data_IF_935377356205
#
_entry.id   IF_935377356205
#
_cell.length_a   1.000
_cell.length_b   1.000
_cell.length_c   1.000
_cell.angle_alpha   90.00
_cell.angle_beta   90.00
_cell.angle_gamma   90.00
#
_symmetry.space_group_name_H-M   'P 1'
#
loop_
_entity.id
_entity.type
_entity.pdbx_description
1 polymer ?
#
# COMPACT_ATOMS: atom_id res chain seq x y z
N UNK A 1 26.10 1.96 -5.21
CA UNK A 1 24.90 1.60 -6.53
C UNK A 1 24.52 0.91 -6.21
N UNK A 2 22.84 1.40 -6.73
CA UNK A 2 22.01 0.60 -6.32
C UNK A 2 21.77 -0.64 -6.95
N UNK A 3 21.39 -2.03 -6.04
CA UNK A 3 21.37 -3.29 -6.98
C UNK A 3 20.05 -3.23 -8.20
N UNK A 4 20.20 -3.51 -9.10
CA UNK A 4 19.72 -3.74 -9.92
C UNK A 4 18.09 -5.11 -9.80
N UNK A 5 18.67 -5.62 -9.11
CA UNK A 5 17.42 -6.88 -8.68
C UNK A 5 16.90 -6.75 -7.44
N UNK A 6 16.74 -5.20 -7.14
CA UNK A 6 16.35 -4.68 -6.10
C UNK A 6 15.22 -3.46 -6.76
N UNK A 7 14.32 -3.71 -6.20
CA UNK A 7 13.47 -2.45 -6.50
C UNK A 7 13.64 -1.41 -5.63
N UNK A 8 13.63 -0.18 -5.93
CA UNK A 8 14.29 1.24 -5.52
C UNK A 8 12.27 0.90 -4.62
N UNK A 9 12.34 1.65 -3.10
CA UNK A 9 11.28 1.72 -2.71
C UNK A 9 10.58 3.28 -3.79
N UNK A 10 9.60 3.31 -3.42
CA UNK A 10 8.99 4.53 -4.64
C UNK A 10 8.83 5.15 -3.58
N UNK A 11 9.26 6.80 -4.11
CA UNK A 11 9.49 8.17 -3.01
C UNK A 11 7.61 8.45 -2.79
N UNK A 12 7.96 8.77 -1.56
CA UNK A 12 6.63 9.43 -1.20
C UNK A 12 5.52 9.86 -1.91
N UNK A 13 5.86 10.81 -2.83
CA UNK A 13 5.14 11.48 -4.01
C UNK A 13 4.00 10.31 -4.81
N UNK A 14 5.31 9.33 -4.83
CA UNK A 14 4.60 8.25 -5.81
C UNK A 14 3.52 7.20 -5.13
N UNK A 15 3.87 7.41 -3.81
CA UNK A 15 3.31 6.39 -2.67
C UNK A 15 1.50 7.06 -2.66
N UNK A 16 1.72 7.96 -2.76
CA UNK A 16 0.30 9.24 -2.71
C UNK A 16 -0.49 8.68 -4.42
N UNK A 17 0.48 8.87 -5.59
CA UNK A 17 -0.43 8.71 -6.12
C UNK A 17 -0.64 7.76 -6.94
N UNK A 18 -0.20 6.58 -6.35
CA UNK A 18 -0.57 4.87 -6.53
C UNK A 18 -1.75 4.63 -5.43
N UNK A 19 -1.92 5.18 -4.41
CA UNK A 19 -3.01 5.17 -3.66
C UNK A 19 -4.34 5.84 -4.25
N UNK A 20 -4.24 6.92 -4.86
CA UNK A 20 -5.01 7.88 -5.27
C UNK A 20 -5.55 7.00 -6.32
N UNK A 21 -4.77 6.26 -7.35
CA UNK A 21 -5.06 5.31 -8.39
C UNK A 21 -5.75 4.35 -8.08
N UNK A 22 -5.54 3.49 -7.00
CA UNK A 22 -6.29 2.88 -6.25
C UNK A 22 -7.52 3.19 -5.60
N UNK A 23 -7.12 4.53 -5.08
CA UNK A 23 -8.74 5.08 -4.17
C UNK A 23 -9.82 4.79 -5.40
N UNK A 24 -10.86 4.33 -5.86
CA UNK A 24 -11.62 4.20 -6.77
C UNK A 24 -13.41 5.32 -6.20
N UNK A 25 -13.33 5.01 -5.28
CA UNK A 25 -14.29 6.68 -4.27
C UNK A 25 -14.13 7.85 -4.36
N UNK A 26 -12.79 7.83 -4.16
CA UNK A 26 -11.71 9.03 -3.94
C UNK A 26 -12.32 9.39 -2.69
N UNK A 27 -12.85 8.62 -1.49
CA UNK A 27 -12.83 9.45 -0.35
C UNK A 27 -11.39 9.34 0.43
N UNK A 28 -10.34 8.87 0.55
CA UNK A 28 -9.14 8.99 1.09
C UNK A 28 -8.79 7.49 1.76
N UNK A 29 -9.88 6.51 1.58
CA UNK A 29 -9.65 5.29 2.32
C UNK A 29 -9.80 4.30 1.03
N UNK A 30 -9.38 3.19 1.38
CA UNK A 30 -9.08 2.02 0.55
C UNK A 30 -9.33 0.69 0.90
N UNK A 31 -10.16 -0.20 1.07
CA UNK A 31 -10.28 -1.40 1.29
C UNK A 31 -9.33 -2.23 0.99
N UNK A 32 -9.80 -3.71 1.37
CA UNK A 32 -8.63 -4.83 0.83
C UNK A 32 -8.76 -5.23 -0.56
N UNK A 33 -9.33 -5.05 -1.77
CA UNK A 33 -9.60 -4.76 -2.73
C UNK A 33 -8.45 -4.02 -3.64
N UNK A 34 -8.95 -2.84 -2.96
CA UNK A 34 -8.08 -1.71 -3.29
C UNK A 34 -6.65 -1.84 -3.17
N UNK A 35 -6.62 -2.18 -2.31
CA UNK A 35 -5.07 -2.16 -1.10
C UNK A 35 -4.59 -3.48 -1.89
N UNK A 36 -5.17 -4.53 -3.00
CA UNK A 36 -4.19 -5.31 -3.73
C UNK A 36 -3.91 -5.45 -4.45
N UNK A 37 -5.03 -4.16 -5.35
CA UNK A 37 -4.49 -3.02 -6.63
C UNK A 37 -3.36 -2.18 -6.33
N UNK A 38 -3.29 -1.53 -5.25
CA UNK A 38 -2.43 -0.90 -4.73
C UNK A 38 -1.08 -1.72 -5.06
N UNK A 39 -0.85 -2.45 -4.91
CA UNK A 39 0.33 -3.27 -3.69
C UNK A 39 0.79 -3.99 -5.30
N UNK A 40 -0.41 -4.09 -6.27
CA UNK A 40 -0.09 -4.97 -7.31
C UNK A 40 0.95 -3.99 -8.54
N UNK A 41 0.22 -2.40 -8.60
CA UNK A 41 0.51 -1.15 -9.05
C UNK A 41 2.46 -1.25 -8.49
N UNK A 42 2.59 -0.95 -7.21
CA UNK A 42 4.09 -0.90 -6.60
C UNK A 42 4.69 -2.08 -7.23
N UNK A 43 4.42 -3.31 -7.40
CA UNK A 43 5.62 -4.43 -7.81
C UNK A 43 6.00 -5.20 -6.46
N UNK A 44 5.01 -5.28 -5.67
CA UNK A 44 5.75 -5.25 -4.01
C UNK A 44 5.98 -7.21 -3.98
N UNK A 45 5.30 -8.05 -4.61
CA UNK A 45 6.00 -8.96 -4.90
C UNK A 45 4.98 -10.07 -3.57
N UNK A 46 4.04 -9.34 -3.45
CA UNK A 46 3.66 -9.74 -2.06
C UNK A 46 2.68 -11.18 -2.10
N UNK A 47 2.27 -11.88 -2.07
CA UNK A 47 1.15 -13.09 -2.08
C UNK A 47 0.43 -12.21 -1.45
N UNK A 48 -1.18 -13.23 -1.86
CA UNK A 48 -2.55 -12.37 -1.13
C UNK A 48 -2.01 -12.93 0.59
N UNK A 49 -1.94 -14.04 1.13
CA UNK A 49 -1.64 -14.24 2.60
C UNK A 49 -1.13 -13.32 3.20
N UNK A 50 0.23 -12.88 2.50
CA UNK A 50 0.96 -11.68 2.72
C UNK A 50 0.41 -10.37 2.71
N UNK A 51 -0.96 -10.21 1.78
CA UNK A 51 -0.99 -8.86 1.58
C UNK A 51 -2.14 -9.09 2.52
N UNK A 52 -2.80 -9.93 3.10
CA UNK A 52 -4.14 -9.97 4.45
C UNK A 52 -3.32 -9.59 5.29
N UNK A 53 -1.93 -9.99 6.00
CA UNK A 53 -1.45 -9.65 7.22
C UNK A 53 -1.23 -8.29 7.05
N UNK A 54 -0.96 -7.81 6.05
CA UNK A 54 0.04 -6.53 6.26
C UNK A 54 -1.18 -5.75 6.13
N UNK A 55 -2.72 -5.55 5.87
CA UNK A 55 -3.59 -5.25 5.64
C UNK A 55 -4.05 -5.11 7.12
N UNK A 56 -4.06 -6.29 7.63
CA UNK A 56 -4.35 -6.21 9.16
C UNK A 56 -3.77 -5.17 10.31
N UNK A 57 -2.33 -4.99 9.90
CA UNK A 57 -1.07 -4.43 10.54
C UNK A 57 -1.06 -3.00 10.34
N UNK A 58 -2.06 -2.63 9.00
CA UNK A 58 -2.23 -1.50 8.52
C UNK A 58 -3.15 -0.64 9.19
N UNK A 59 -4.45 -1.54 9.13
CA UNK A 59 -5.72 -1.04 9.60
C UNK A 59 -5.64 -1.39 10.94
N UNK A 60 -5.10 0.03 11.55
CA UNK A 60 -4.99 -0.25 12.88
C UNK A 60 -6.17 -0.40 13.98
N UNK A 61 -7.70 0.38 13.09
CA UNK A 61 -9.01 0.50 13.54
C UNK A 61 -9.50 -0.65 13.41
N UNK A 62 -9.26 -1.68 12.62
CA UNK A 62 -10.05 -2.49 11.90
C UNK A 62 -11.35 -2.12 11.73
N UNK A 63 -11.35 -1.36 10.76
CA UNK A 63 -12.72 -0.80 10.25
C UNK A 63 -12.81 -1.37 8.77
N UNK A 64 -11.73 -1.80 8.54
CA UNK A 64 -11.86 -2.64 6.77
C UNK A 64 -11.36 -1.59 5.77
N UNK A 65 -10.83 -0.23 6.16
CA UNK A 65 -10.13 0.48 5.78
C UNK A 65 -9.37 0.94 5.99
N UNK A 66 -8.15 1.93 5.15
CA UNK A 66 -6.84 2.08 5.25
C UNK A 66 -6.76 3.54 4.87
N UNK A 67 -6.14 4.25 5.63
CA UNK A 67 -5.74 5.84 4.32
C UNK A 67 -4.53 5.75 4.29
N UNK A 68 -3.93 7.02 3.37
CA UNK A 68 -3.35 7.10 2.62
C UNK A 68 -1.78 7.49 3.86
N UNK A 69 -2.19 7.97 5.31
CA UNK A 69 -0.90 7.90 6.14
C UNK A 69 -0.91 7.04 6.64
N UNK A 70 -1.79 5.99 6.88
CA UNK A 70 -1.25 4.45 7.68
C UNK A 70 -0.71 3.64 6.68
N UNK A 71 -1.30 3.86 5.32
CA UNK A 71 -0.35 2.81 4.18
C UNK A 71 0.85 3.47 4.18
N UNK A 72 1.12 4.83 3.78
CA UNK A 72 2.32 4.90 4.13
C UNK A 72 3.40 4.99 5.13
N UNK A 73 2.68 5.08 6.24
CA UNK A 73 3.56 5.10 8.06
C UNK A 73 4.12 3.26 7.54
N UNK A 74 3.01 2.63 7.06
CA UNK A 74 3.39 1.14 7.39
C UNK A 74 4.47 1.03 5.93
N UNK A 75 3.65 1.30 4.92
CA UNK A 75 5.10 1.30 3.84
C UNK A 75 6.47 1.55 3.85
N UNK A 76 6.53 3.06 4.73
CA UNK A 76 8.26 3.54 4.95
C UNK A 76 8.98 3.06 6.48
N UNK A 77 8.02 2.29 7.18
CA UNK A 77 8.65 1.34 8.45
C UNK A 77 9.56 0.56 7.94
N UNK A 78 10.30 0.13 9.10
CA UNK A 78 11.48 -0.64 8.73
C UNK A 78 11.08 -1.91 10.05
#
# INVERSE_FOLDING_TARGET
MPDRNTPHPPAHRELIQEFAAADRDNDGRIDFGEFRLLLEGLEAGMSIEEMQIGFGEVDSNRDGLIDCREFTDWWTSD
#
